data_IF_422961074361
#
_entry.id   IF_422961074361
#
_cell.length_a   1.000
_cell.length_b   1.000
_cell.length_c   1.000
_cell.angle_alpha   90.00
_cell.angle_beta   90.00
_cell.angle_gamma   90.00
#
_symmetry.space_group_name_H-M   'P 1'
#
loop_
_entity.id
_entity.type
_entity.pdbx_description
1 polymer ?
#
# COMPACT_ATOMS: atom_id res chain seq x y z
N UNK A 1 -1.60 29.34 61.76
CA UNK A 1 -0.86 28.37 61.95
C UNK A 1 -1.48 26.89 61.38
N UNK A 2 -1.03 26.36 59.95
CA UNK A 2 -1.53 25.67 59.33
C UNK A 2 -0.08 25.76 58.09
N UNK A 3 0.40 24.46 57.81
CA UNK A 3 2.05 23.95 57.37
C UNK A 3 1.12 23.61 56.06
N UNK A 4 1.91 24.12 55.11
CA UNK A 4 2.36 23.59 53.61
C UNK A 4 2.96 22.90 53.41
N UNK A 5 2.57 21.60 52.90
CA UNK A 5 3.68 20.64 52.30
C UNK A 5 3.58 20.18 50.71
N UNK A 6 4.56 20.24 50.21
CA UNK A 6 5.01 20.26 48.84
C UNK A 6 5.03 18.73 48.53
N UNK A 7 4.58 18.06 47.22
CA UNK A 7 4.94 17.14 47.06
C UNK A 7 5.31 17.12 45.47
N UNK A 8 6.30 16.90 44.76
CA UNK A 8 6.78 16.83 43.55
C UNK A 8 6.92 15.62 42.30
N UNK A 9 6.89 16.22 41.55
CA UNK A 9 6.42 15.17 40.18
C UNK A 9 7.63 13.57 40.11
N UNK A 10 6.35 13.06 39.33
CA UNK A 10 6.95 11.77 38.67
C UNK A 10 6.24 10.88 37.58
N UNK A 11 6.90 10.70 37.06
CA UNK A 11 6.51 9.59 35.82
C UNK A 11 6.08 9.93 34.20
N UNK A 12 7.66 9.79 34.00
CA UNK A 12 7.54 9.90 32.42
C UNK A 12 7.05 8.55 31.91
N UNK A 13 5.91 7.88 31.35
CA UNK A 13 5.41 6.56 31.04
C UNK A 13 5.53 6.82 29.40
N UNK A 14 7.13 6.74 28.62
CA UNK A 14 7.19 5.77 27.26
C UNK A 14 6.69 4.81 27.09
N UNK A 15 5.44 4.31 26.10
CA UNK A 15 5.41 3.45 25.73
C UNK A 15 6.35 2.90 24.12
N UNK A 16 7.05 1.80 24.17
CA UNK A 16 8.00 1.44 23.70
C UNK A 16 6.68 0.82 22.54
N UNK A 17 6.32 0.87 20.91
CA UNK A 17 5.51 0.36 19.93
C UNK A 17 6.32 -1.16 19.74
N UNK A 18 7.16 -1.68 19.95
CA UNK A 18 7.73 -2.63 20.29
C UNK A 18 7.81 -3.79 21.06
N UNK A 19 7.24 -3.45 22.10
CA UNK A 19 6.90 -5.15 23.31
C UNK A 19 5.78 -6.02 22.84
N UNK A 20 6.05 -6.94 22.73
CA UNK A 20 5.07 -8.17 22.43
C UNK A 20 4.52 -8.82 23.43
N UNK A 21 4.42 -7.96 24.71
CA UNK A 21 3.64 -8.56 25.60
C UNK A 21 2.20 -8.05 25.86
N UNK A 22 1.87 -8.00 24.70
CA UNK A 22 0.26 -7.63 25.18
C UNK A 22 -0.63 -8.75 25.21
N UNK A 23 -0.07 -10.09 24.06
CA UNK A 23 -0.77 -11.43 24.62
C UNK A 23 -0.55 -11.88 25.78
N UNK A 24 -1.65 -11.53 26.71
CA UNK A 24 -1.56 -12.57 27.76
C UNK A 24 -3.27 -12.09 28.52
N UNK A 25 -4.69 -12.31 28.16
CA UNK A 25 -5.57 -12.34 29.04
C UNK A 25 -6.37 -13.82 29.15
N UNK A 26 -5.83 -14.84 28.33
CA UNK A 26 -6.31 -16.15 28.45
C UNK A 26 -5.65 -17.25 29.41
N UNK A 27 -6.59 -17.48 30.30
CA UNK A 27 -5.59 -18.52 31.03
C UNK A 27 -5.40 -19.47 30.21
N UNK A 28 -4.18 -20.71 30.37
CA UNK A 28 -4.02 -21.54 30.02
C UNK A 28 -4.94 -22.64 29.44
N UNK A 29 -4.33 -22.74 28.60
CA UNK A 29 -4.76 -24.37 27.88
C UNK A 29 -4.72 -25.65 28.50
N UNK A 30 -5.26 -26.85 28.96
CA UNK A 30 -4.57 -27.77 29.36
C UNK A 30 -3.47 -27.96 28.32
N UNK A 31 -2.15 -29.23 28.65
CA UNK A 31 -1.59 -29.17 27.97
C UNK A 31 -1.93 -30.53 26.99
N UNK A 32 -1.77 -30.67 25.87
CA UNK A 32 -2.19 -31.69 25.63
C UNK A 32 -1.40 -33.30 25.42
N UNK A 33 -2.42 -34.34 25.42
CA UNK A 33 -1.74 -35.49 25.75
C UNK A 33 -0.59 -36.10 24.96
N UNK A 34 0.33 -36.40 24.82
CA UNK A 34 1.18 -37.35 24.52
C UNK A 34 1.27 -38.30 23.62
N UNK A 35 0.77 -37.62 21.92
CA UNK A 35 0.83 -39.06 21.03
C UNK A 35 2.18 -39.27 20.48
N UNK A 36 2.56 -40.35 20.21
CA UNK A 36 3.79 -41.00 20.00
C UNK A 36 3.99 -40.42 18.60
N UNK A 37 5.36 -40.12 18.55
CA UNK A 37 6.37 -39.30 17.15
C UNK A 37 6.59 -40.10 16.01
N UNK A 38 5.85 -40.09 14.60
CA UNK A 38 6.51 -41.31 13.52
C UNK A 38 7.84 -40.92 13.16
N UNK A 39 8.27 -42.01 12.80
CA UNK A 39 9.69 -42.39 12.61
C UNK A 39 9.90 -41.40 11.26
N UNK A 40 10.89 -40.80 11.10
CA UNK A 40 11.40 -39.72 9.91
C UNK A 40 11.57 -41.00 8.95
N UNK A 41 11.05 -40.34 7.62
CA UNK A 41 11.29 -41.86 6.38
C UNK A 41 12.73 -41.30 5.79
N UNK A 42 13.67 -42.61 5.72
CA UNK A 42 14.55 -43.31 5.07
C UNK A 42 14.89 -42.57 3.63
N UNK A 43 15.94 -41.75 3.49
CA UNK A 43 15.97 -41.71 1.74
C UNK A 43 16.54 -42.91 0.96
N UNK A 44 16.23 -43.07 -0.20
CA UNK A 44 16.35 -43.95 -0.79
C UNK A 44 17.94 -43.69 -1.76
N UNK A 45 18.46 -45.38 -2.06
CA UNK A 45 19.91 -44.89 -1.69
C UNK A 45 20.35 -45.06 -3.44
N UNK A 46 20.66 -44.10 -4.23
CA UNK A 46 21.39 -44.31 -5.41
C UNK A 46 21.21 -42.90 -6.53
N UNK A 47 21.69 -42.16 -6.93
CA UNK A 47 21.85 -41.10 -7.91
C UNK A 47 23.09 -40.77 -8.05
N UNK A 48 24.00 -41.78 -8.91
CA UNK A 48 25.83 -41.44 -9.03
C UNK A 48 25.61 -39.92 -10.16
N UNK A 49 26.80 -39.52 -10.04
CA UNK A 49 27.60 -38.57 -10.69
C UNK A 49 27.14 -38.41 -12.21
N UNK A 50 26.98 -37.87 -12.53
CA UNK A 50 26.80 -37.58 -13.99
C UNK A 50 27.30 -36.04 -14.59
N UNK A 51 28.60 -36.55 -15.17
CA UNK A 51 29.13 -35.81 -16.59
C UNK A 51 29.23 -34.07 -16.24
N UNK A 52 29.58 -33.25 -16.25
CA UNK A 52 30.00 -31.75 -16.57
C UNK A 52 30.33 -32.46 -18.07
N UNK A 53 29.49 -31.15 -19.56
CA UNK A 53 30.32 -31.09 -20.38
C UNK A 53 30.99 -29.68 -20.57
N UNK A 54 31.98 -29.51 -21.45
CA UNK A 54 33.03 -29.08 -21.50
C UNK A 54 32.73 -28.05 -22.69
N UNK A 55 32.98 -26.06 -22.34
CA UNK A 55 33.01 -25.40 -23.15
C UNK A 55 31.86 -25.07 -24.28
N UNK A 56 31.12 -24.17 -24.27
CA UNK A 56 30.14 -23.52 -25.09
C UNK A 56 31.49 -22.87 -25.84
N UNK A 57 31.80 -22.72 -26.88
CA UNK A 57 32.45 -22.33 -28.17
C UNK A 57 31.74 -20.80 -28.25
N UNK A 58 32.25 -19.28 -28.42
CA UNK A 58 31.18 -18.09 -28.77
C UNK A 58 31.46 -18.02 -30.63
N UNK A 59 30.32 -18.23 -31.06
CA UNK A 59 30.30 -17.60 -32.68
C UNK A 59 30.85 -16.45 -32.38
N UNK A 60 31.44 -16.11 -33.72
CA UNK A 60 32.32 -14.75 -34.47
C UNK A 60 30.58 -13.72 -34.62
N UNK A 61 31.45 -12.76 -34.19
CA UNK A 61 30.79 -11.19 -34.10
C UNK A 61 30.08 -10.90 -35.74
N UNK A 62 28.76 -11.21 -35.86
CA UNK A 62 28.91 -10.27 -37.11
C UNK A 62 28.60 -9.00 -37.43
N UNK A 63 29.75 -8.47 -38.89
CA UNK A 63 29.62 -6.75 -38.32
C UNK A 63 28.47 -6.05 -38.68
N UNK A 64 27.97 -5.27 -37.75
CA UNK A 64 26.67 -4.40 -37.75
C UNK A 64 27.10 -3.41 -38.80
N UNK A 65 26.30 -2.76 -39.84
CA UNK A 65 26.18 -2.27 -40.93
C UNK A 65 26.44 -0.56 -39.94
N UNK A 66 26.82 0.61 -40.33
CA UNK A 66 26.47 1.88 -40.01
C UNK A 66 25.79 2.59 -40.10
N UNK A 67 24.83 2.76 -39.11
CA UNK A 67 23.88 3.82 -39.14
C UNK A 67 24.60 5.16 -39.73
N UNK A 68 23.43 5.60 -41.05
CA UNK A 68 23.18 6.68 -41.39
C UNK A 68 23.14 7.99 -40.96
N UNK A 69 23.56 9.26 -41.10
CA UNK A 69 23.91 10.37 -40.09
C UNK A 69 22.07 10.87 -39.96
N UNK A 70 21.72 10.93 -39.70
CA UNK A 70 20.58 11.90 -39.38
C UNK A 70 20.51 12.89 -39.27
N UNK A 71 19.82 13.51 -40.24
CA UNK A 71 19.81 15.42 -40.28
C UNK A 71 19.41 15.83 -39.10
N UNK A 72 19.56 17.42 -38.93
CA UNK A 72 18.99 18.09 -37.59
C UNK A 72 17.21 18.01 -37.79
N UNK A 73 16.35 17.07 -36.87
CA UNK A 73 15.19 17.22 -37.44
C UNK A 73 14.86 18.52 -36.02
N UNK A 74 14.50 19.71 -36.67
CA UNK A 74 13.65 20.51 -35.73
C UNK A 74 12.67 20.03 -35.39
N UNK A 75 12.59 19.93 -34.08
CA UNK A 75 11.44 19.92 -32.99
C UNK A 75 11.65 20.57 -31.85
N UNK A 76 11.79 21.69 -32.46
CA UNK A 76 11.61 22.68 -31.28
C UNK A 76 9.51 23.54 -31.20
N UNK A 77 9.47 21.74 -30.79
CA UNK A 77 7.80 22.41 -30.54
C UNK A 77 8.50 22.75 -28.76
N UNK A 78 8.30 23.40 -28.53
CA UNK A 78 7.73 24.44 -26.91
C UNK A 78 6.56 23.58 -26.66
N UNK A 79 6.26 22.67 -26.14
CA UNK A 79 5.01 22.34 -24.88
C UNK A 79 5.06 22.88 -24.04
N UNK A 80 4.30 24.11 -24.19
CA UNK A 80 4.01 25.39 -22.92
C UNK A 80 3.36 24.47 -22.07
N UNK A 81 4.24 23.82 -21.48
CA UNK A 81 3.38 23.21 -19.71
C UNK A 81 4.30 23.52 -19.14
N UNK A 82 4.39 24.30 -17.62
CA UNK A 82 6.10 23.99 -17.13
C UNK A 82 6.10 23.09 -16.97
N UNK A 83 7.42 22.62 -16.82
CA UNK A 83 8.14 21.32 -16.42
C UNK A 83 9.06 22.35 -15.16
N UNK A 84 8.36 22.02 -13.95
CA UNK A 84 8.76 22.49 -12.52
C UNK A 84 9.48 21.31 -12.94
N UNK A 85 11.21 21.29 -12.10
CA UNK A 85 11.83 20.19 -12.06
C UNK A 85 11.38 19.38 -10.85
N UNK A 86 10.32 18.44 -11.13
CA UNK A 86 10.28 17.66 -10.31
C UNK A 86 10.74 17.47 -8.74
N UNK A 87 10.43 18.64 -8.02
CA UNK A 87 10.97 18.28 -6.76
C UNK A 87 11.48 16.89 -5.96
N UNK A 88 12.93 16.72 -5.80
CA UNK A 88 13.30 14.90 -5.62
C UNK A 88 12.15 14.30 -4.64
N UNK A 89 11.81 15.28 -3.65
CA UNK A 89 11.16 14.89 -2.08
C UNK A 89 9.49 14.39 -2.65
N UNK A 90 9.14 14.83 -3.67
CA UNK A 90 7.91 14.28 -4.26
C UNK A 90 8.20 13.06 -5.16
N UNK A 91 9.44 12.58 -5.93
CA UNK A 91 9.55 11.38 -6.10
C UNK A 91 9.67 10.14 -5.31
N UNK A 92 10.89 10.60 -3.99
CA UNK A 92 10.66 9.56 -2.79
C UNK A 92 9.88 9.14 -2.34
N UNK A 93 8.39 10.57 -1.57
CA UNK A 93 7.24 10.22 -1.33
C UNK A 93 6.43 9.32 -1.95
N UNK A 94 6.53 9.53 -3.32
CA UNK A 94 5.82 8.68 -4.09
C UNK A 94 6.07 7.13 -3.51
N UNK A 95 7.60 6.69 -3.66
CA UNK A 95 8.17 5.56 -3.36
C UNK A 95 7.98 4.68 -1.59
N UNK A 96 8.00 6.13 -0.75
CA UNK A 96 7.30 5.48 0.25
C UNK A 96 5.94 5.43 0.06
N UNK A 97 4.97 6.34 -0.52
CA UNK A 97 3.73 5.81 -0.87
C UNK A 97 3.27 4.01 -1.37
N UNK A 98 4.73 4.04 -2.27
CA UNK A 98 4.47 2.61 -2.96
C UNK A 98 4.58 1.45 -1.79
N UNK A 99 5.81 1.63 -1.20
CA UNK A 99 6.12 0.86 0.08
C UNK A 99 5.10 0.47 1.37
N UNK A 100 4.25 1.48 1.78
CA UNK A 100 3.59 1.77 2.74
C UNK A 100 2.19 0.71 1.97
N UNK A 101 1.50 1.04 1.21
CA UNK A 101 0.46 0.54 0.29
C UNK A 101 1.00 -1.03 0.41
N UNK A 102 1.74 -1.38 -0.33
CA UNK A 102 2.04 -2.94 -0.43
C UNK A 102 2.12 -3.28 0.89
N UNK A 103 2.90 -2.91 1.52
CA UNK A 103 3.05 -3.58 3.62
C UNK A 103 1.44 -3.79 4.09
N UNK A 104 0.90 -2.56 3.66
CA UNK A 104 -0.49 -2.65 4.18
C UNK A 104 -1.57 -3.51 3.73
N UNK A 105 -1.36 -3.71 2.29
CA UNK A 105 -1.89 -4.90 1.35
C UNK A 105 -1.77 -6.39 1.75
N UNK A 106 -0.14 -6.47 1.89
CA UNK A 106 0.61 -7.98 2.44
C UNK A 106 -0.51 -8.10 3.84
N UNK A 107 -0.58 -6.72 4.71
CA UNK A 107 -0.93 -7.32 5.96
C UNK A 107 -2.48 -7.58 6.29
N UNK A 108 -2.97 -6.67 5.47
CA UNK A 108 -4.30 -6.66 5.41
C UNK A 108 -5.03 -8.01 4.70
N UNK A 109 -3.99 -8.42 4.04
CA UNK A 109 -4.74 -9.88 3.12
C UNK A 109 -3.74 -10.90 4.50
N UNK A 110 -2.78 -10.56 5.23
CA UNK A 110 -2.86 -11.87 6.21
C UNK A 110 -3.60 -11.86 7.61
N UNK A 111 -4.53 -10.65 7.42
CA UNK A 111 -5.80 -10.64 9.00
C UNK A 111 -6.98 -11.07 7.99
N UNK A 112 -7.21 -10.70 6.77
CA UNK A 112 -8.44 -10.97 5.89
C UNK A 112 -8.28 -13.17 6.58
N UNK A 113 -7.16 -13.53 5.82
CA UNK A 113 -7.25 -14.94 5.63
C UNK A 113 -7.45 -15.77 6.92
N UNK A 114 -6.63 -15.09 7.91
CA UNK A 114 -6.79 -15.53 9.35
C UNK A 114 -8.13 -15.16 10.28
N UNK A 115 -9.13 -14.43 9.59
CA UNK A 115 -10.66 -13.85 10.62
C UNK A 115 -10.99 -14.83 8.97
N UNK A 116 -10.86 -15.39 7.90
CA UNK A 116 -11.96 -15.65 6.90
C UNK A 116 -12.91 -16.94 7.09
N UNK A 117 -14.27 -16.58 7.05
CA UNK A 117 -15.30 -17.57 7.86
C UNK A 117 -15.54 -17.47 9.36
N UNK A 118 -14.76 -16.33 10.06
CA UNK A 118 -14.87 -16.86 11.48
C UNK A 118 -16.26 -14.75 11.61
N UNK A 119 -16.66 -14.77 12.84
CA UNK A 119 -17.08 -13.72 13.35
C UNK A 119 -16.30 -12.43 13.20
N UNK A 120 -14.80 -12.57 13.11
CA UNK A 120 -14.11 -11.57 13.12
C UNK A 120 -13.55 -10.87 11.23
N UNK A 121 -14.29 -11.59 10.21
CA UNK A 121 -13.78 -11.80 8.51
C UNK A 121 -13.52 -10.42 8.89
N UNK A 122 -12.55 -10.19 8.20
CA UNK A 122 -12.51 -8.47 7.00
C UNK A 122 -12.60 -8.54 5.73
N UNK A 123 -13.20 -7.40 5.51
CA UNK A 123 -13.67 -6.83 3.96
C UNK A 123 -12.43 -6.82 3.20
N UNK A 124 -12.49 -7.46 1.44
CA UNK A 124 -12.04 -7.45 0.90
C UNK A 124 -11.31 -6.09 0.40
N UNK A 125 -11.46 -4.75 1.34
CA UNK A 125 -11.03 -3.42 0.82
C UNK A 125 -10.26 -3.08 1.96
N UNK A 126 -9.28 -1.76 1.80
CA UNK A 126 -9.26 -0.87 3.22
C UNK A 126 -8.46 0.57 2.30
N UNK A 127 -8.75 1.51 3.50
CA UNK A 127 -8.89 2.86 3.03
C UNK A 127 -7.74 3.40 3.55
N UNK A 128 -6.70 4.21 2.93
CA UNK A 128 -5.39 4.39 3.48
C UNK A 128 -5.03 6.10 3.38
N UNK A 129 -4.79 6.97 4.21
CA UNK A 129 -4.80 8.02 4.44
C UNK A 129 -3.28 8.91 4.38
N UNK A 130 -2.86 9.28 3.76
CA UNK A 130 -1.40 10.19 3.71
C UNK A 130 -0.81 11.21 4.29
N UNK A 131 -0.45 11.05 4.91
CA UNK A 131 -0.15 12.49 5.51
C UNK A 131 1.65 12.48 5.92
N UNK A 132 2.14 13.78 5.36
CA UNK A 132 3.92 13.55 5.32
C UNK A 132 4.12 15.21 6.28
N UNK A 133 5.52 15.00 7.34
CA UNK A 133 6.14 16.00 8.45
C UNK A 133 7.44 16.14 7.28
N UNK A 134 7.91 17.08 7.86
CA UNK A 134 9.34 17.79 7.35
C UNK A 134 10.20 16.61 8.31
N UNK A 135 11.36 16.31 7.64
CA UNK A 135 12.12 15.09 8.68
C UNK A 135 13.52 15.66 7.60
N UNK A 136 14.32 16.61 8.47
CA UNK A 136 15.43 17.11 7.92
C UNK A 136 16.46 15.86 7.85
N UNK A 137 16.61 15.00 8.79
CA UNK A 137 17.48 13.84 8.68
C UNK A 137 17.27 12.92 7.99
N UNK A 138 16.17 12.83 7.26
CA UNK A 138 15.70 11.54 6.38
C UNK A 138 16.19 11.66 4.73
N UNK A 139 16.60 10.91 3.94
CA UNK A 139 17.62 11.43 2.80
C UNK A 139 16.98 12.32 1.79
N UNK A 140 15.61 12.25 1.84
CA UNK A 140 14.58 13.33 1.19
C UNK A 140 13.83 14.33 1.97
N UNK A 141 14.10 14.59 3.40
CA UNK A 141 13.36 15.45 3.89
C UNK A 141 11.93 15.41 4.20
N UNK A 142 11.80 14.10 4.00
CA UNK A 142 10.27 13.79 4.30
C UNK A 142 9.97 12.65 4.83
N UNK A 143 9.23 12.43 6.19
CA UNK A 143 8.76 11.90 6.36
C UNK A 143 6.97 11.15 6.80
N UNK A 144 6.60 9.81 5.94
CA UNK A 144 5.34 9.52 5.76
C UNK A 144 4.68 8.63 6.65
N UNK A 145 3.71 9.46 7.35
CA UNK A 145 2.38 8.87 8.29
C UNK A 145 0.97 8.08 7.62
N UNK A 146 0.66 7.05 7.85
CA UNK A 146 -0.03 6.61 7.35
C UNK A 146 -1.03 6.21 8.02
N UNK A 147 -2.62 6.67 7.87
CA UNK A 147 -3.77 5.88 8.39
C UNK A 147 -4.47 5.24 7.30
N UNK A 148 -5.20 4.41 8.48
CA UNK A 148 -6.28 3.07 7.40
C UNK A 148 -7.58 2.69 8.28
N UNK A 149 -7.94 2.70 7.29
CA UNK A 149 -9.22 2.04 7.77
C UNK A 149 -9.51 0.24 6.88
N UNK A 150 -9.75 -0.63 7.93
CA UNK A 150 -10.44 -2.07 7.89
C UNK A 150 -11.70 -2.19 8.13
N UNK A 151 -12.74 -2.79 7.04
CA UNK A 151 -13.65 -3.19 7.24
C UNK A 151 -13.89 -4.59 7.62
N UNK A 152 -15.01 -4.61 8.95
CA UNK A 152 -15.25 -5.70 8.96
C UNK A 152 -16.44 -6.49 7.33
N UNK A 153 -16.29 -7.61 6.91
CA UNK A 153 -16.68 -8.16 6.17
C UNK A 153 -18.02 -8.18 5.88
N UNK A 154 -18.99 -7.42 5.16
CA UNK A 154 -20.03 -6.80 4.77
C UNK A 154 -20.49 -6.73 3.14
N UNK A 155 -21.58 -7.11 3.03
CA UNK A 155 -22.07 -6.50 1.64
C UNK A 155 -21.85 -5.18 1.30
N UNK A 156 -21.95 -3.76 2.08
CA UNK A 156 -21.06 -2.88 2.09
C UNK A 156 -19.92 -2.12 1.91
N UNK A 157 -19.08 -3.06 2.40
CA UNK A 157 -17.91 -3.52 2.34
C UNK A 157 -17.11 -4.08 0.79
N UNK A 158 -18.10 -4.62 0.17
CA UNK A 158 -17.01 -6.21 -0.39
C UNK A 158 -17.37 -5.14 -2.09
N UNK A 159 -18.05 -3.64 -2.64
CA UNK A 159 -18.11 -3.05 -4.01
C UNK A 159 -16.83 -2.21 -3.39
N UNK A 160 -15.88 -2.25 -4.21
CA UNK A 160 -14.76 -0.96 -3.91
C UNK A 160 -14.94 0.25 -4.44
N UNK A 161 -15.83 0.55 -5.48
CA UNK A 161 -16.12 1.88 -5.66
C UNK A 161 -17.24 2.30 -5.15
N UNK A 162 -18.38 1.50 -4.94
CA UNK A 162 -19.64 1.72 -3.68
C UNK A 162 -19.32 2.30 -2.33
N UNK A 163 -17.71 1.38 -1.76
CA UNK A 163 -17.74 1.47 -0.76
C UNK A 163 -16.87 3.31 -0.51
N UNK A 164 -15.56 3.45 -1.61
CA UNK A 164 -15.38 5.16 -1.76
C UNK A 164 -16.17 5.97 -2.37
N UNK A 165 -17.30 5.66 -2.93
CA UNK A 165 -18.28 7.16 -2.89
C UNK A 165 -18.88 7.15 -1.82
N UNK A 166 -19.21 6.32 -0.59
CA UNK A 166 -19.62 6.21 0.71
C UNK A 166 -19.14 7.28 1.71
N UNK A 167 -17.53 6.74 1.72
CA UNK A 167 -16.70 7.49 1.82
C UNK A 167 -16.74 8.73 1.79
N UNK A 168 -16.99 9.44 0.70
CA UNK A 168 -16.96 10.60 0.04
C UNK A 168 -17.98 11.12 0.82
N UNK A 169 -18.98 10.70 1.06
CA UNK A 169 -20.35 11.12 1.41
C UNK A 169 -19.77 11.36 2.92
N UNK A 170 -19.39 10.50 3.62
CA UNK A 170 -18.87 10.60 5.06
C UNK A 170 -18.01 11.66 5.70
N UNK A 171 -17.07 11.86 4.31
CA UNK A 171 -16.43 13.18 4.22
C UNK A 171 -17.18 14.59 4.29
N UNK A 172 -17.80 14.31 3.41
CA UNK A 172 -18.20 15.78 3.49
C UNK A 172 -19.07 15.82 4.20
N UNK A 173 -20.17 15.04 4.99
CA UNK A 173 -21.16 14.79 6.22
C UNK A 173 -20.31 16.03 7.22
N UNK A 174 -18.96 15.41 7.67
CA UNK A 174 -18.13 15.06 8.77
C UNK A 174 -17.45 17.34 8.45
N UNK A 175 -17.22 17.22 7.30
CA UNK A 175 -16.51 18.72 7.20
C UNK A 175 -18.50 19.74 7.02
N UNK A 176 -19.38 19.38 6.71
CA UNK A 176 -20.56 20.32 6.91
C UNK A 176 -20.74 20.66 8.50
N UNK A 177 -20.74 19.24 9.42
CA UNK A 177 -21.73 19.23 10.74
C UNK A 177 -20.04 20.10 11.46
N UNK A 178 -18.94 19.31 11.57
CA UNK A 178 -17.88 19.96 12.56
C UNK A 178 -16.95 21.16 11.83
N UNK A 179 -17.02 21.41 10.26
CA UNK A 179 -16.09 22.46 9.70
C UNK A 179 -14.82 22.42 9.63
N UNK A 180 -14.39 23.15 10.16
CA UNK A 180 -12.52 23.12 10.03
C UNK A 180 -11.96 22.72 11.30
N UNK A 181 -12.54 22.59 11.71
CA UNK A 181 -11.85 21.33 13.39
C UNK A 181 -11.76 20.12 13.05
N UNK A 182 -12.42 19.45 11.74
CA UNK A 182 -12.61 18.24 11.76
C UNK A 182 -11.10 17.39 10.82
N UNK A 183 -10.59 16.29 11.64
CA UNK A 183 -9.81 15.83 10.95
C UNK A 183 -9.97 14.47 10.51
N UNK A 184 -9.96 13.42 9.33
CA UNK A 184 -9.94 12.19 9.45
C UNK A 184 -9.54 10.95 10.28
N UNK A 185 -8.57 11.37 11.34
CA UNK A 185 -7.85 10.95 12.30
C UNK A 185 -8.22 10.56 13.69
N UNK A 186 -9.56 12.06 13.96
CA UNK A 186 -9.94 12.27 15.11
C UNK A 186 -11.07 11.60 15.24
N UNK A 187 -11.24 11.52 16.85
CA UNK A 187 -12.15 9.85 17.35
C UNK A 187 -13.81 10.26 16.57
N UNK A 188 -13.81 11.72 16.88
CA UNK A 188 -15.35 12.12 16.12
C UNK A 188 -15.23 12.60 14.50
N UNK A 189 -16.36 11.21 13.72
CA UNK A 189 -15.80 11.28 12.20
C UNK A 189 -14.94 10.30 11.68
N UNK A 190 -14.31 10.17 12.52
CA UNK A 190 -12.89 9.03 12.26
C UNK A 190 -13.25 8.40 11.13
N UNK A 191 -12.42 8.44 9.84
CA UNK A 191 -12.20 7.74 8.80
C UNK A 191 -11.41 6.60 8.83
N UNK A 192 -10.44 6.49 9.58
CA UNK A 192 -9.51 5.55 9.92
C UNK A 192 -9.42 4.84 11.27
N UNK A 193 -8.96 3.63 11.25
CA UNK A 193 -9.43 2.71 12.48
C UNK A 193 -7.47 2.12 12.98
N UNK A 194 -6.64 2.36 12.53
CA UNK A 194 -5.34 1.92 12.82
C UNK A 194 -4.31 2.87 11.81
N UNK A 195 -3.00 2.48 12.22
CA UNK A 195 -1.58 3.33 11.69
C UNK A 195 -1.28 4.66 12.64
N UNK A 196 -0.86 5.81 11.39
CA UNK A 196 -0.49 6.49 12.28
C UNK A 196 -2.18 7.29 12.42
N UNK A 197 -2.29 7.03 14.12
CA UNK A 197 -3.46 7.69 14.46
C UNK A 197 -3.70 9.39 15.11
N UNK A 198 -1.90 9.70 15.46
CA UNK A 198 -1.20 10.94 16.39
C UNK A 198 -0.22 11.31 15.13
N UNK A 199 -0.61 12.36 14.72
CA UNK A 199 0.48 13.11 13.58
C UNK A 199 1.43 13.85 14.36
N UNK A 200 2.73 14.50 14.38
CA UNK A 200 3.62 15.15 14.88
C UNK A 200 3.47 16.72 14.06
N UNK A 201 2.99 17.48 15.18
CA UNK A 201 2.81 18.97 14.73
C UNK A 201 3.70 19.47 13.54
N UNK A 202 2.91 20.09 12.68
CA UNK A 202 2.81 20.75 11.25
C UNK A 202 3.16 19.88 9.96
N UNK A 203 2.57 18.40 11.02
CA UNK A 203 2.14 17.19 9.47
C UNK A 203 0.85 18.01 8.56
N UNK A 204 0.94 17.24 7.60
CA UNK A 204 -0.14 17.83 6.57
C UNK A 204 -0.08 16.39 5.30
N UNK A 205 -1.54 16.88 5.01
CA UNK A 205 -2.03 15.65 3.87
C UNK A 205 -1.50 15.54 3.18
N UNK A 206 -1.35 14.41 1.90
CA UNK A 206 -0.01 14.21 0.87
C UNK A 206 -0.87 13.97 -0.33
N UNK A 207 -2.22 12.78 0.35
CA UNK A 207 -2.96 11.66 -0.34
C UNK A 207 -3.80 10.67 0.25
N UNK A 208 -4.46 9.95 -0.85
CA UNK A 208 -5.16 8.77 -0.22
C UNK A 208 -5.09 8.03 -1.05
N UNK A 209 -5.44 6.76 -0.64
CA UNK A 209 -5.22 5.41 -1.18
C UNK A 209 -6.34 4.36 -0.98
N UNK A 210 -6.45 3.31 -1.05
CA UNK A 210 -6.86 2.06 -1.38
C UNK A 210 -6.41 0.93 -1.25
N UNK A 211 -6.21 -0.15 -0.22
CA UNK A 211 -5.44 -1.70 -0.93
C UNK A 211 -6.98 -2.27 -0.89
N UNK A 212 -7.05 -2.98 -2.03
CA UNK A 212 -7.76 -4.31 -2.60
C UNK A 212 -7.50 -5.84 -2.48
N UNK A 213 -7.88 -6.52 -1.90
CA UNK A 213 -7.77 -8.31 -2.44
C UNK A 213 -8.27 -8.52 -3.08
N UNK A 214 -9.23 -7.65 -4.38
CA UNK A 214 -9.66 -8.31 -4.92
C UNK A 214 -8.29 -8.18 -6.09
N UNK A 215 -8.83 -9.02 -7.73
CA UNK A 215 -7.27 -9.18 -8.70
C UNK A 215 -8.33 -10.09 -9.63
N UNK A 216 -7.31 -9.76 -11.06
CA UNK A 216 -7.61 -10.44 -11.96
C UNK A 216 -8.14 -11.51 -11.40
N UNK A 217 -7.42 -12.14 -10.63
CA UNK A 217 -7.86 -13.81 -10.30
C UNK A 217 -9.11 -14.00 -9.46
N UNK A 218 -9.97 -12.77 -9.01
CA UNK A 218 -11.04 -13.05 -9.08
C UNK A 218 -11.30 -11.99 -7.26
N UNK A 219 -12.72 -12.28 -7.28
CA UNK A 219 -12.97 -11.70 -6.00
C UNK A 219 -12.38 -12.41 -5.11
N UNK A 220 -12.08 -11.49 -3.84
CA UNK A 220 -11.70 -11.96 -2.73
C UNK A 220 -11.76 -13.59 -1.89
N UNK A 221 -13.25 -13.13 -1.77
CA UNK A 221 -14.10 -14.42 -1.12
C UNK A 221 -14.26 -15.56 -2.39
N UNK A 222 -13.78 -15.21 -3.50
CA UNK A 222 -13.54 -16.37 -4.32
C UNK A 222 -12.38 -17.32 -4.36
N UNK A 223 -11.32 -16.38 -4.12
CA UNK A 223 -9.82 -17.21 -4.31
C UNK A 223 -10.01 -17.60 -2.69
N UNK A 224 -10.23 -16.76 -1.63
CA UNK A 224 -9.95 -17.19 -0.07
C UNK A 224 -10.71 -18.80 -0.01
N UNK A 225 -11.87 -18.68 -0.52
CA UNK A 225 -12.62 -20.11 -0.25
C UNK A 225 -11.88 -21.27 -1.16
N UNK A 226 -11.66 -20.93 -2.42
CA UNK A 226 -10.76 -21.86 -3.20
C UNK A 226 -9.11 -22.13 -2.36
N UNK A 227 -8.98 -21.63 -1.92
CA UNK A 227 -7.27 -21.76 -1.12
C UNK A 227 -7.81 -22.37 0.55
N UNK A 228 -8.95 -22.41 0.87
CA UNK A 228 -9.54 -23.32 1.90
C UNK A 228 -10.01 -25.01 1.35
N UNK A 229 -10.58 -24.60 0.34
CA UNK A 229 -10.80 -26.07 -0.22
C UNK A 229 -9.68 -26.94 -0.57
N UNK A 230 -9.09 -25.92 -1.35
CA UNK A 230 -7.17 -26.45 -1.43
C UNK A 230 -6.88 -27.26 -0.18
N UNK A 231 -6.51 -26.25 0.77
CA UNK A 231 -5.93 -26.76 1.87
C UNK A 231 -6.43 -28.21 2.66
N UNK A 232 -7.35 -27.87 2.86
CA UNK A 232 -8.59 -29.28 3.48
C UNK A 232 -7.97 -30.19 2.51
N UNK A 233 -8.05 -30.15 1.15
CA UNK A 233 -7.29 -31.51 0.50
C UNK A 233 -5.39 -31.79 0.86
N UNK A 234 -4.99 -31.10 1.41
CA UNK A 234 -3.51 -31.31 1.95
C UNK A 234 -2.80 -30.04 0.84
N UNK A 235 -3.34 -29.41 0.03
CA UNK A 235 -2.51 -28.89 -1.17
C UNK A 235 -2.73 -26.96 -0.57
N UNK A 236 -2.00 -26.86 0.59
CA UNK A 236 -1.77 -25.89 1.27
C UNK A 236 -1.22 -24.51 0.44
N UNK A 237 -1.99 -23.39 -0.13
CA UNK A 237 -1.26 -22.36 -0.70
C UNK A 237 -0.97 -20.87 0.01
N UNK A 238 0.31 -20.69 0.56
CA UNK A 238 0.13 -19.33 0.68
C UNK A 238 -0.08 -18.14 0.92
N UNK A 239 -1.18 -17.29 1.86
CA UNK A 239 -1.52 -16.23 1.43
C UNK A 239 -0.75 -15.38 0.94
N UNK A 240 0.99 -15.74 0.98
CA UNK A 240 1.90 -14.22 0.34
C UNK A 240 1.82 -15.05 -1.09
N UNK A 241 1.40 -15.68 -1.49
CA UNK A 241 1.32 -16.19 -2.74
C UNK A 241 0.23 -15.51 -3.87
N UNK A 242 -0.91 -14.78 -3.73
CA UNK A 242 -1.97 -14.62 -3.85
C UNK A 242 -1.68 -12.89 -4.14
N UNK A 243 -2.69 -12.55 -5.13
CA UNK A 243 -2.25 -11.08 -5.91
C UNK A 243 -3.30 -9.79 -4.82
N UNK A 244 -3.50 -9.05 -5.29
CA UNK A 244 -3.70 -7.82 -4.56
C UNK A 244 -3.32 -6.46 -5.03
N UNK A 245 -4.10 -5.54 -5.12
CA UNK A 245 -3.59 -4.12 -6.08
C UNK A 245 -3.66 -2.98 -5.02
N UNK A 246 -2.89 -1.92 -5.08
CA UNK A 246 -3.45 -0.95 -4.42
C UNK A 246 -3.91 0.59 -5.58
N UNK A 247 -4.81 1.20 -5.05
CA UNK A 247 -4.66 2.47 -6.13
C UNK A 247 -4.24 3.78 -5.05
N UNK A 248 -3.63 5.01 -5.49
CA UNK A 248 -3.48 6.44 -4.79
C UNK A 248 -3.18 7.06 -5.32
N UNK A 249 -3.95 8.49 -4.74
CA UNK A 249 -3.67 9.60 -5.65
C UNK A 249 -3.21 10.69 -4.74
N UNK A 250 -2.38 11.31 -4.85
CA UNK A 250 -1.06 12.23 -4.46
C UNK A 250 -1.74 14.00 -4.74
N UNK A 251 -1.39 14.95 -3.65
CA UNK A 251 -1.80 16.33 -3.73
C UNK A 251 -0.95 16.83 -4.91
N UNK A 252 -0.16 16.04 -5.74
CA UNK A 252 0.96 16.48 -6.86
C UNK A 252 0.28 15.94 -7.74
N UNK A 253 -0.80 15.39 -8.21
CA UNK A 253 -1.47 15.15 -9.12
C UNK A 253 -0.88 13.72 -9.69
N UNK A 254 -0.22 12.68 -8.34
CA UNK A 254 0.42 11.55 -9.03
C UNK A 254 -0.59 10.30 -8.92
N UNK A 255 -0.71 9.17 -9.62
CA UNK A 255 -1.68 8.48 -9.44
C UNK A 255 -1.00 7.32 -9.91
N UNK A 256 -1.19 6.16 -8.67
CA UNK A 256 -0.18 5.28 -8.66
C UNK A 256 -0.84 4.03 -8.38
N UNK A 257 -1.13 3.06 -9.87
CA UNK A 257 -1.74 1.57 -9.88
C UNK A 257 -0.81 0.57 -9.06
N UNK A 258 -0.87 -0.39 -8.44
CA UNK A 258 0.14 -1.46 -7.71
C UNK A 258 -0.40 -2.77 -7.27
N UNK A 259 -0.11 -3.05 -8.63
CA UNK A 259 -0.18 -4.78 -8.55
C UNK A 259 0.67 -5.33 -7.84
N UNK A 260 0.16 -5.79 -6.66
CA UNK A 260 0.83 -6.81 -5.59
C UNK A 260 1.18 -8.26 -6.39
N UNK A 261 2.35 -8.92 -7.02
CA UNK A 261 1.98 -10.29 -7.43
C UNK A 261 3.27 -10.95 -7.33
N UNK A 262 3.37 -11.92 -6.59
CA UNK A 262 4.54 -12.53 -6.17
C UNK A 262 5.27 -13.35 -7.04
N UNK A 263 3.79 -13.40 -8.20
CA UNK A 263 4.56 -14.36 -9.27
C UNK A 263 5.31 -13.41 -10.41
N UNK A 264 5.28 -12.02 -9.91
CA UNK A 264 6.11 -11.21 -10.80
C UNK A 264 7.29 -11.65 -11.23
N UNK A 265 8.16 -11.12 -12.67
CA UNK A 265 9.54 -11.16 -13.31
C UNK A 265 9.87 -10.64 -12.70
N UNK A 266 11.62 -10.66 -12.37
CA UNK A 266 12.27 -9.78 -11.91
C UNK A 266 12.93 -8.77 -12.75
N UNK A 267 12.49 -7.90 -11.92
CA UNK A 267 12.64 -6.29 -12.61
C UNK A 267 11.21 -5.73 -13.05
N UNK A 268 10.33 -6.58 -13.19
CA UNK A 268 8.88 -5.95 -12.76
C UNK A 268 8.30 -5.59 -11.60
N UNK A 269 8.19 -4.17 -11.37
CA UNK A 269 7.84 -4.21 -9.58
C UNK A 269 6.41 -3.89 -9.61
N UNK A 270 5.47 -4.13 -10.25
CA UNK A 270 4.14 -4.08 -10.21
C UNK A 270 3.66 -2.52 -10.24
N UNK A 271 4.49 -1.49 -10.54
CA UNK A 271 4.24 0.11 -10.17
C UNK A 271 3.82 0.60 -11.63
N UNK A 272 2.66 0.91 -11.51
CA UNK A 272 2.18 1.93 -12.60
C UNK A 272 1.85 3.28 -12.01
N UNK A 273 2.52 4.54 -12.71
CA UNK A 273 2.55 5.80 -12.32
C UNK A 273 2.82 6.97 -12.80
N UNK A 274 1.65 7.63 -13.29
CA UNK A 274 1.53 8.87 -13.90
C UNK A 274 2.90 10.06 -14.14
N UNK A 275 3.69 10.01 -12.74
CA UNK A 275 4.99 10.93 -12.66
C UNK A 275 5.98 10.27 -12.48
N UNK A 276 7.11 10.38 -12.74
CA UNK A 276 8.83 9.60 -12.28
C UNK A 276 8.66 9.20 -11.40
N UNK A 277 8.88 7.75 -10.86
CA UNK A 277 9.28 7.51 -9.62
C UNK A 277 11.24 7.69 -9.16
N UNK A 278 11.61 8.13 -10.37
CA UNK A 278 12.89 8.11 -10.17
C UNK A 278 13.23 9.68 -10.67
N UNK A 279 13.53 10.37 -9.81
CA UNK A 279 14.33 12.34 -9.93
C UNK A 279 15.46 11.93 -10.86
N UNK A 280 16.12 11.03 -10.99
CA UNK A 280 17.53 10.93 -11.86
C UNK A 280 17.35 10.39 -13.39
N UNK A 281 15.85 9.96 -13.44
CA UNK A 281 15.71 9.65 -14.57
C UNK A 281 14.98 10.40 -15.44
N UNK A 282 15.78 11.06 -16.44
CA UNK A 282 15.22 11.82 -17.65
C UNK A 282 14.55 11.26 -18.76
N UNK A 283 13.08 11.07 -18.61
CA UNK A 283 12.46 9.86 -19.78
C UNK A 283 11.35 10.86 -20.08
N UNK A 284 11.73 11.98 -21.16
CA UNK A 284 10.56 12.19 -22.45
C UNK A 284 9.44 11.35 -22.56
N UNK A 285 8.99 10.18 -22.30
CA UNK A 285 7.88 9.51 -22.15
C UNK A 285 7.34 8.59 -20.90
N UNK A 286 6.38 8.82 -20.63
CA UNK A 286 5.66 7.68 -19.52
C UNK A 286 4.97 7.22 -20.36
N UNK A 287 4.67 5.90 -20.35
CA UNK A 287 4.06 4.99 -20.83
C UNK A 287 2.56 4.96 -19.76
N UNK A 288 2.50 5.29 -18.80
CA UNK A 288 1.70 5.53 -17.75
C UNK A 288 0.87 6.67 -17.34
N UNK A 289 1.24 7.58 -18.68
CA UNK A 289 0.18 9.28 -17.96
C UNK A 289 -1.02 9.32 -17.96
N UNK A 290 -1.58 8.56 -19.07
CA UNK A 290 -3.06 8.50 -18.74
C UNK A 290 -3.84 7.37 -18.34
N UNK A 291 -3.11 6.47 -17.92
CA UNK A 291 -3.81 5.19 -17.01
C UNK A 291 -4.54 4.98 -16.58
N UNK A 292 -5.33 6.30 -15.66
CA UNK A 292 -6.42 6.39 -14.89
C UNK A 292 -7.62 6.07 -15.87
N UNK A 293 -7.82 6.53 -17.06
CA UNK A 293 -8.51 7.03 -18.14
C UNK A 293 -8.87 5.15 -18.93
N UNK A 294 -7.64 4.54 -18.30
CA UNK A 294 -8.10 3.28 -19.29
C UNK A 294 -8.10 2.04 -18.33
N UNK A 295 -7.97 1.10 -19.14
CA UNK A 295 -8.36 -0.21 -18.15
C UNK A 295 -9.78 -0.82 -18.52
N UNK A 296 -10.33 -1.68 -17.73
CA UNK A 296 -11.92 -1.81 -17.42
C UNK A 296 -12.93 -0.70 -17.17
N UNK A 297 -14.05 -0.99 -17.06
CA UNK A 297 -15.37 -0.14 -16.52
C UNK A 297 -15.13 -0.16 -14.79
N UNK A 298 -14.50 -1.36 -14.34
CA UNK A 298 -14.47 -0.54 -12.89
C UNK A 298 -13.50 -0.08 -12.10
N UNK A 299 -12.20 0.04 -13.00
CA UNK A 299 -11.06 0.09 -12.82
C UNK A 299 -10.97 1.96 -13.20
N UNK A 300 -11.94 2.34 -14.01
CA UNK A 300 -12.09 3.66 -14.57
C UNK A 300 -13.11 4.46 -13.03
N UNK A 301 -14.60 3.49 -13.02
CA UNK A 301 -14.52 3.62 -11.57
C UNK A 301 -14.21 3.86 -10.11
N UNK A 302 -13.27 2.97 -10.60
CA UNK A 302 -12.55 3.21 -8.90
C UNK A 302 -11.61 4.51 -8.89
N UNK A 303 -11.09 4.69 -9.84
CA UNK A 303 -10.30 6.13 -10.33
C UNK A 303 -11.46 7.33 -10.16
N UNK A 304 -12.53 7.43 -10.25
CA UNK A 304 -13.46 8.34 -10.59
C UNK A 304 -13.87 8.54 -9.21
N UNK A 305 -14.29 7.66 -8.23
CA UNK A 305 -14.70 7.56 -7.02
C UNK A 305 -13.42 7.68 -5.58
N UNK A 306 -12.41 7.35 -6.36
CA UNK A 306 -10.92 7.80 -5.48
C UNK A 306 -10.17 9.57 -5.39
N UNK A 307 -10.94 9.90 -6.79
CA UNK A 307 -10.69 11.32 -7.28
C UNK A 307 -11.95 12.05 -6.15
N UNK A 308 -12.88 11.68 -6.05
CA UNK A 308 -13.79 12.55 -5.54
C UNK A 308 -13.46 12.78 -4.30
N UNK A 309 -13.12 11.33 -3.28
CA UNK A 309 -12.85 11.13 -2.25
C UNK A 309 -11.41 12.17 -2.10
N UNK A 310 -10.35 12.36 -3.01
CA UNK A 310 -9.08 12.65 -2.99
C UNK A 310 -9.44 13.97 -2.84
N UNK A 311 -10.50 14.97 -4.03
CA UNK A 311 -10.51 16.50 -3.88
C UNK A 311 -11.54 16.66 -2.88
N UNK A 312 -12.25 15.78 -2.21
CA UNK A 312 -13.21 16.38 -0.99
C UNK A 312 -11.96 16.74 0.19
N UNK A 313 -11.17 15.39 0.78
CA UNK A 313 -10.38 15.51 1.15
C UNK A 313 -9.20 16.62 1.27
N UNK A 314 -8.60 16.99 -0.01
CA UNK A 314 -7.73 17.99 -0.47
C UNK A 314 -8.34 19.53 -0.28
N UNK A 315 -9.22 19.73 -0.61
CA UNK A 315 -10.13 21.05 -0.67
C UNK A 315 -10.21 21.45 0.86
N UNK A 316 -10.58 20.18 2.12
CA UNK A 316 -10.95 20.61 3.00
C UNK A 316 -9.32 21.15 4.42
N UNK A 317 -8.70 19.65 3.69
CA UNK A 317 -7.84 19.60 4.78
C UNK A 317 -6.42 20.75 4.27
N UNK A 318 -6.23 21.11 3.22
CA UNK A 318 -5.16 22.28 2.68
C UNK A 318 -5.74 23.63 2.36
N UNK A 319 -7.28 23.79 2.56
CA UNK A 319 -7.86 25.57 2.68
C UNK A 319 -7.14 26.43 3.43
N UNK A 320 -6.01 26.14 4.37
CA UNK A 320 -5.70 27.04 5.71
C UNK A 320 -4.10 27.22 5.31
N UNK A 321 -3.55 26.21 4.11
CA UNK A 321 -1.61 26.42 4.23
C UNK A 321 -1.20 27.09 3.15
N UNK A 322 -2.57 27.92 2.31
CA UNK A 322 -1.88 29.01 1.61
C UNK A 322 -1.96 30.32 1.92
N UNK A 323 -2.56 30.43 3.03
CA UNK A 323 -2.42 31.69 3.98
C UNK A 323 -0.94 32.24 4.48
#
# INVERSE_FOLDING_TARGET
MRTHAAASPGGHYGVDPLDPRWRSGYPPAAPPASHPEPAAPVPPPGYGAAHVPTSYQRPPEAAVPPIPPSGPSGYDQHSADGDVPADPRWADLRLQVVFRSKRLNTGHLIEADQAFGGRGAVGPHALMLFFVSDAPNEPHGYKLHTGYRLWPQSPDSDVLPQLLAEMTEVAADNIASIGRGWSPLDPEGSMVNGGDMTLPPGAWYVGVGVSTLDSDQGRWYQVARTLREAAAAGRYMSAFNLKGQCYALLTDGTALHIDRDPQLRLGDNGVRCNKTLNPDRISYHNPYEHFTEQGDDETRDIWRQLGALHHTLTTHLLAGRWA
#
